data_IF_860989766175
#
_entry.id   IF_860989766175
#
_cell.length_a   1.000
_cell.length_b   1.000
_cell.length_c   1.000
_cell.angle_alpha   90.00
_cell.angle_beta   90.00
_cell.angle_gamma   90.00
#
_symmetry.space_group_name_H-M   'P 1'
#
loop_
_entity.id
_entity.type
_entity.pdbx_description
1 polymer ?
#
# COMPACT_ATOMS: atom_id res chain seq x y z
N UNK A 1 9.78 24.44 15.50
CA UNK A 1 10.04 24.74 13.88
C UNK A 1 10.22 26.16 13.81
N UNK A 2 10.89 26.92 13.41
CA UNK A 2 11.19 28.69 12.91
C UNK A 2 11.45 28.44 11.53
N UNK A 3 10.60 30.24 10.69
CA UNK A 3 10.73 30.14 9.78
C UNK A 3 12.32 31.16 10.15
N UNK A 4 13.05 31.03 9.20
CA UNK A 4 14.24 31.90 9.31
C UNK A 4 13.84 33.87 9.25
N UNK A 5 14.16 34.29 9.93
CA UNK A 5 13.67 35.89 10.63
C UNK A 5 13.63 36.80 9.26
N UNK A 6 14.37 36.50 7.91
CA UNK A 6 13.98 37.19 6.78
C UNK A 6 13.04 36.46 5.82
N UNK A 7 12.75 34.92 5.97
CA UNK A 7 11.94 34.22 5.26
C UNK A 7 10.50 34.81 6.01
N UNK A 8 10.39 34.89 7.42
CA UNK A 8 9.43 35.95 7.65
C UNK A 8 8.76 36.74 7.16
N UNK A 9 9.81 38.19 7.62
CA UNK A 9 9.84 39.37 7.02
C UNK A 9 9.27 39.31 5.35
N UNK A 10 9.56 38.89 4.67
CA UNK A 10 9.35 38.57 2.78
C UNK A 10 7.98 38.35 2.66
N UNK A 11 7.71 37.21 3.79
CA UNK A 11 6.19 36.82 3.62
C UNK A 11 5.25 37.81 3.97
N UNK A 12 5.74 38.63 5.18
CA UNK A 12 4.82 39.57 5.68
C UNK A 12 4.32 40.80 4.98
N UNK A 13 5.93 41.35 4.29
CA UNK A 13 6.23 42.18 3.36
C UNK A 13 4.90 41.85 1.79
N UNK A 14 5.15 40.55 1.95
CA UNK A 14 4.23 40.05 0.16
C UNK A 14 2.73 39.93 0.84
N UNK A 15 2.43 39.88 1.87
CA UNK A 15 0.61 40.16 2.23
C UNK A 15 0.42 41.14 2.26
N UNK A 16 1.32 42.37 2.89
CA UNK A 16 0.67 43.42 3.64
C UNK A 16 1.11 44.17 1.57
N UNK A 17 1.21 43.88 0.78
CA UNK A 17 1.73 44.37 -0.19
C UNK A 17 0.11 43.39 -1.09
N UNK A 18 -0.05 42.33 -1.19
CA UNK A 18 -1.62 41.81 -1.87
C UNK A 18 -2.33 42.65 -0.93
N UNK A 19 -2.50 42.55 0.18
CA UNK A 19 -3.67 43.63 0.55
C UNK A 19 -3.90 44.90 0.38
N UNK A 20 -2.64 45.28 0.09
CA UNK A 20 -2.94 46.88 -0.41
C UNK A 20 -3.27 46.93 -2.00
N UNK A 21 -3.13 45.56 -2.64
CA UNK A 21 -3.74 46.26 -4.02
C UNK A 21 -5.27 45.03 -4.22
N UNK A 22 -5.81 45.52 -2.79
CA UNK A 22 -7.10 44.62 -2.64
C UNK A 22 -7.55 43.31 -3.83
N UNK A 23 -6.25 42.55 -3.38
CA UNK A 23 -6.51 40.72 -3.85
C UNK A 23 -5.99 40.82 -5.48
N UNK A 24 -6.24 41.74 -6.01
CA UNK A 24 -4.96 41.95 -7.65
C UNK A 24 -3.87 41.21 -7.61
N UNK A 25 -3.43 40.39 -8.46
CA UNK A 25 -2.51 39.63 -8.37
C UNK A 25 -2.45 37.57 -7.98
N UNK A 26 -1.12 37.54 -8.14
CA UNK A 26 -0.76 35.79 -7.08
C UNK A 26 -0.41 36.52 -5.70
N UNK A 27 -1.63 35.76 -5.00
CA UNK A 27 -0.91 35.19 -3.66
C UNK A 27 0.50 35.17 -3.17
N UNK A 28 0.64 35.48 -2.25
CA UNK A 28 2.41 34.73 -1.76
C UNK A 28 1.92 33.64 -1.40
N UNK A 29 2.71 32.84 -1.84
CA UNK A 29 2.89 31.63 -0.60
C UNK A 29 3.56 31.26 0.12
N UNK A 30 2.91 31.31 1.35
CA UNK A 30 3.87 30.80 2.43
C UNK A 30 5.08 30.08 2.61
N UNK A 31 6.23 31.04 2.97
CA UNK A 31 7.08 30.17 2.67
C UNK A 31 7.62 28.88 3.71
N UNK A 32 7.91 27.68 2.90
CA UNK A 32 8.09 26.26 3.41
C UNK A 32 9.27 26.59 4.44
N UNK A 33 8.86 25.87 5.69
CA UNK A 33 9.78 26.02 6.95
C UNK A 33 11.00 24.52 6.71
N UNK A 34 11.99 25.19 7.04
CA UNK A 34 13.05 24.33 6.83
C UNK A 34 13.44 23.40 7.72
N UNK A 35 12.62 22.23 7.79
CA UNK A 35 12.82 21.15 7.74
C UNK A 35 14.21 20.57 8.89
N UNK A 36 14.12 20.42 10.13
CA UNK A 36 15.22 19.61 10.54
C UNK A 36 15.16 18.59 11.33
N UNK A 37 16.08 17.45 10.98
CA UNK A 37 15.64 15.89 11.77
C UNK A 37 15.80 16.58 13.23
N UNK A 38 14.72 15.80 13.69
CA UNK A 38 14.63 16.05 15.34
C UNK A 38 15.60 14.89 16.10
N UNK A 39 16.84 15.74 16.61
CA UNK A 39 18.17 15.11 17.43
C UNK A 39 17.35 13.83 18.11
N UNK A 40 16.50 13.95 18.57
CA UNK A 40 15.53 12.67 19.45
C UNK A 40 15.39 11.71 18.91
N UNK A 41 14.66 11.69 17.90
CA UNK A 41 13.90 10.61 17.39
C UNK A 41 14.56 10.12 15.17
N UNK A 42 15.36 11.16 14.90
CA UNK A 42 16.26 11.44 13.57
C UNK A 42 15.18 11.32 12.57
N UNK A 43 14.14 12.09 13.48
CA UNK A 43 12.88 12.43 11.90
C UNK A 43 11.54 11.43 11.82
N UNK A 44 12.04 9.87 12.50
CA UNK A 44 10.89 9.05 12.81
C UNK A 44 9.89 9.07 13.59
N UNK A 45 10.01 10.32 14.33
CA UNK A 45 8.59 11.03 15.48
C UNK A 45 8.50 9.71 16.46
N UNK A 46 9.29 8.87 16.60
CA UNK A 46 9.62 7.97 17.70
C UNK A 46 10.81 8.19 18.14
N UNK A 47 10.53 7.65 20.13
CA UNK A 47 11.64 6.96 20.35
C UNK A 47 12.19 5.92 21.37
N UNK A 48 13.08 5.30 21.30
CA UNK A 48 12.89 4.11 21.97
C UNK A 48 12.45 4.05 23.52
N UNK A 49 11.75 3.04 23.92
CA UNK A 49 11.13 3.32 25.42
C UNK A 49 10.95 1.69 25.75
N UNK A 50 11.29 1.80 27.16
CA UNK A 50 11.08 0.42 27.99
C UNK A 50 9.97 -0.06 28.10
N UNK A 51 8.68 0.88 27.66
CA UNK A 51 7.15 0.62 27.92
C UNK A 51 6.35 1.88 26.93
N UNK A 52 5.39 0.83 26.21
CA UNK A 52 4.26 2.07 25.43
C UNK A 52 4.00 3.13 26.60
N UNK A 53 3.70 3.97 25.46
CA UNK A 53 2.79 4.59 26.32
C UNK A 53 1.36 4.63 26.38
N UNK A 54 0.56 4.87 28.28
CA UNK A 54 -0.23 5.06 28.27
C UNK A 54 -1.36 5.39 27.45
N UNK A 55 -2.25 4.79 27.14
CA UNK A 55 -3.16 5.04 26.37
C UNK A 55 -4.31 5.76 27.17
N UNK A 56 -4.46 6.96 26.32
CA UNK A 56 -5.37 8.18 26.39
C UNK A 56 -6.93 8.17 26.24
N UNK A 57 -7.80 7.55 27.14
CA UNK A 57 -9.05 7.39 26.44
C UNK A 57 -10.14 8.70 26.86
N UNK A 58 -9.38 9.70 27.31
CA UNK A 58 -10.03 11.10 27.41
C UNK A 58 -9.84 11.37 26.42
N UNK A 59 -8.98 12.48 25.77
CA UNK A 59 -8.54 13.04 25.00
C UNK A 59 -8.65 12.01 23.59
N UNK A 60 -8.37 11.06 23.22
CA UNK A 60 -8.62 10.59 21.84
C UNK A 60 -9.92 10.21 21.75
N UNK A 61 -10.39 9.80 20.66
CA UNK A 61 -11.01 8.94 19.97
C UNK A 61 -10.93 7.14 20.17
N UNK A 62 -11.51 6.69 20.78
CA UNK A 62 -11.34 4.95 20.40
C UNK A 62 -11.72 4.82 18.97
N UNK A 63 -10.83 4.42 18.39
CA UNK A 63 -10.74 3.77 17.10
C UNK A 63 -11.00 2.41 16.52
N UNK A 64 -12.39 2.16 15.87
CA UNK A 64 -12.68 0.58 15.50
C UNK A 64 -11.69 0.64 14.28
N UNK A 65 -10.66 -0.69 14.12
CA UNK A 65 -10.03 -0.61 12.96
C UNK A 65 -10.76 -2.20 12.12
N UNK A 66 -11.03 -1.98 11.17
CA UNK A 66 -11.78 -3.08 10.17
C UNK A 66 -10.90 -3.74 9.15
N UNK A 67 -10.29 -4.59 10.00
CA UNK A 67 -9.57 -5.88 8.82
C UNK A 67 -7.92 -5.26 9.69
N UNK A 68 -7.21 -6.39 10.05
CA UNK A 68 -5.66 -6.57 10.01
C UNK A 68 -5.15 -7.09 9.17
N UNK A 69 -5.21 -6.44 7.81
CA UNK A 69 -4.54 -6.32 6.94
C UNK A 69 -3.57 -5.60 6.41
N UNK A 70 -1.58 -4.94 6.19
CA UNK A 70 -0.95 -4.46 6.39
C UNK A 70 -1.31 -2.92 6.77
N UNK A 71 -2.73 -2.22 6.15
CA UNK A 71 -3.05 -0.83 6.35
C UNK A 71 -3.21 -1.24 8.28
N UNK A 72 -4.80 -1.92 8.00
CA UNK A 72 -4.86 -1.96 9.89
C UNK A 72 -3.97 -1.86 10.55
N UNK A 73 -2.90 -3.05 10.97
CA UNK A 73 -2.19 -3.60 11.62
C UNK A 73 -1.25 -2.51 11.87
N UNK A 74 -1.09 -1.70 11.07
CA UNK A 74 -0.09 -0.04 10.58
C UNK A 74 -0.89 0.70 11.72
N UNK A 75 -2.22 1.13 11.45
CA UNK A 75 -2.71 1.69 11.70
C UNK A 75 -3.07 1.60 13.32
N UNK A 76 -2.95 0.32 13.93
CA UNK A 76 -3.25 0.22 14.98
C UNK A 76 -1.67 0.32 15.98
N UNK A 77 -0.97 -0.26 14.95
CA UNK A 77 0.71 0.21 15.64
C UNK A 77 0.97 1.50 15.53
N UNK A 78 0.35 2.45 14.78
CA UNK A 78 0.57 3.70 14.86
C UNK A 78 -0.42 4.57 15.96
N UNK A 79 -1.35 3.72 16.76
CA UNK A 79 -2.07 4.39 17.37
C UNK A 79 -1.45 3.94 18.82
N UNK A 80 -0.69 2.93 19.03
CA UNK A 80 0.00 2.35 20.17
C UNK A 80 1.11 3.15 20.50
N UNK A 81 1.72 3.71 18.99
CA UNK A 81 3.14 4.42 19.78
C UNK A 81 2.20 6.04 19.95
N UNK A 82 0.74 6.46 20.36
CA UNK A 82 0.39 7.86 20.51
C UNK A 82 -0.24 7.51 21.50
N UNK A 83 -0.56 6.56 22.40
CA UNK A 83 -1.38 6.20 23.17
C UNK A 83 -3.26 6.35 22.52
N UNK A 84 -3.64 6.65 21.16
CA UNK A 84 -4.96 6.68 20.97
C UNK A 84 -5.58 5.12 21.26
N UNK A 85 -7.18 5.23 21.87
CA UNK A 85 -7.11 3.74 21.85
C UNK A 85 -7.96 3.24 20.64
N UNK A 86 -7.52 2.06 20.78
CA UNK A 86 -8.34 0.92 19.44
C UNK A 86 -8.63 0.12 19.76
N UNK A 87 -9.28 -0.70 18.60
CA UNK A 87 -9.72 -2.36 18.71
C UNK A 87 -9.81 -2.62 17.45
N UNK A 88 -8.81 -3.75 17.28
CA UNK A 88 -8.88 -4.34 16.01
C UNK A 88 -9.35 -5.25 15.36
N UNK A 89 -10.12 -5.41 14.35
CA UNK A 89 -11.16 -6.43 14.10
C UNK A 89 -10.61 -7.39 12.51
N UNK A 90 -11.05 -8.65 12.46
CA UNK A 90 -10.34 -9.25 11.64
C UNK A 90 -11.79 -10.62 10.94
N UNK A 91 -11.91 -10.81 9.69
CA UNK A 91 -12.76 -11.81 10.03
C UNK A 91 -12.35 -13.25 9.86
N UNK A 92 -11.19 -13.38 9.22
CA UNK A 92 -10.44 -14.33 8.90
C UNK A 92 -10.00 -14.73 10.53
N UNK A 93 -10.23 -16.20 10.63
CA UNK A 93 -10.39 -17.05 12.52
C UNK A 93 -8.57 -17.18 12.85
N UNK A 94 -7.64 -16.74 12.02
CA UNK A 94 -6.33 -16.49 12.89
C UNK A 94 -5.47 -16.05 11.71
N UNK A 95 -3.96 -15.51 12.00
CA UNK A 95 -3.29 -15.16 10.93
C UNK A 95 -2.48 -16.05 10.12
N UNK A 96 -2.93 -17.31 10.23
CA UNK A 96 -2.77 -18.62 9.27
C UNK A 96 -3.67 -19.02 8.32
N UNK A 97 -4.67 -18.39 8.35
CA UNK A 97 -6.48 -18.88 8.12
C UNK A 97 -6.48 -18.80 6.42
N UNK A 98 -5.12 -17.86 5.76
CA UNK A 98 -4.95 -17.62 4.65
C UNK A 98 -2.96 -17.62 3.70
N UNK A 99 -2.82 -18.55 3.12
CA UNK A 99 -1.33 -18.67 2.64
C UNK A 99 -1.56 -17.30 1.88
N UNK A 100 -1.31 -16.42 2.45
CA UNK A 100 -1.20 -14.62 1.58
C UNK A 100 -0.08 -14.56 0.91
N UNK A 101 0.58 -15.81 0.63
CA UNK A 101 2.57 -16.04 -0.16
C UNK A 101 2.58 -15.22 -1.44
N UNK A 102 2.55 -13.93 -1.12
CA UNK A 102 3.25 -12.32 -2.23
C UNK A 102 4.33 -11.87 -1.46
N UNK A 103 4.88 -11.42 -1.99
CA UNK A 103 6.35 -10.51 -1.52
C UNK A 103 6.09 -8.65 -1.80
N UNK A 104 6.41 -8.13 -0.93
CA UNK A 104 5.70 -6.53 -1.31
C UNK A 104 7.50 -5.80 -1.68
N UNK A 105 7.42 -4.83 -2.38
CA UNK A 105 8.19 -3.65 -2.74
C UNK A 105 8.18 -2.88 -1.85
N UNK A 106 8.78 -2.72 -0.72
CA UNK A 106 9.20 -1.05 0.32
C UNK A 106 9.85 0.08 -0.38
N UNK A 107 9.46 0.80 -1.35
CA UNK A 107 9.92 2.04 -2.13
C UNK A 107 9.64 3.35 -0.98
N UNK A 108 8.78 4.16 -1.20
CA UNK A 108 8.51 5.06 -0.49
C UNK A 108 8.12 5.20 0.61
N UNK A 109 7.77 3.58 1.58
CA UNK A 109 7.62 3.20 2.72
C UNK A 109 8.41 2.84 3.81
N UNK A 110 9.53 2.87 3.02
CA UNK A 110 11.03 2.34 3.49
C UNK A 110 11.35 3.13 4.99
N UNK A 111 10.74 4.78 5.43
CA UNK A 111 10.55 5.28 5.99
C UNK A 111 9.79 5.19 6.55
N UNK A 112 8.63 5.19 6.84
CA UNK A 112 7.26 4.87 7.19
C UNK A 112 7.32 3.71 7.88
N UNK A 113 8.41 2.45 7.62
CA UNK A 113 8.69 1.46 8.69
C UNK A 113 9.39 1.98 9.63
N UNK A 114 9.86 2.93 9.78
CA UNK A 114 10.43 3.31 10.91
C UNK A 114 9.94 4.25 11.82
N UNK A 115 8.85 5.02 11.13
CA UNK A 115 8.10 5.60 11.71
C UNK A 115 6.53 4.75 12.38
N UNK A 116 6.41 3.06 12.11
CA UNK A 116 6.05 2.48 12.78
C UNK A 116 6.82 1.19 13.47
N UNK A 117 8.45 2.07 13.87
CA UNK A 117 8.80 1.14 14.62
C UNK A 117 9.84 0.29 14.62
N UNK A 118 10.02 -0.02 13.58
CA UNK A 118 10.88 -1.15 12.95
C UNK A 118 11.83 -0.47 11.96
N UNK A 119 12.91 -0.37 12.61
CA UNK A 119 14.52 0.17 12.26
C UNK A 119 15.03 -1.02 11.11
N UNK A 120 14.64 -2.53 11.68
CA UNK A 120 15.48 -3.04 10.48
C UNK A 120 14.32 -4.33 10.35
N UNK A 121 14.32 -5.01 9.21
CA UNK A 121 13.65 -5.79 8.71
C UNK A 121 14.30 -7.20 8.46
N UNK A 122 14.63 -8.13 9.13
CA UNK A 122 15.16 -9.57 8.99
C UNK A 122 14.86 -10.42 8.18
N UNK A 123 13.72 -10.29 7.38
CA UNK A 123 13.77 -10.92 6.12
C UNK A 123 13.31 -10.18 4.99
N UNK A 124 13.97 -9.02 5.23
CA UNK A 124 13.72 -8.00 4.19
C UNK A 124 14.70 -8.29 3.41
N UNK A 125 15.52 -8.65 1.94
CA UNK A 125 16.35 -8.48 0.78
C UNK A 125 16.34 -7.08 0.17
N UNK A 126 17.39 -6.52 -0.31
CA UNK A 126 17.71 -5.57 -1.66
C UNK A 126 17.87 -6.16 -2.91
N UNK A 127 17.51 -5.55 -3.70
CA UNK A 127 17.43 -5.79 -5.33
C UNK A 127 18.69 -4.63 -5.92
N UNK A 128 19.48 -5.21 -6.10
CA UNK A 128 20.57 -4.31 -6.89
C UNK A 128 20.48 -4.13 -8.29
N UNK A 129 19.58 -4.88 -9.07
CA UNK A 129 19.36 -4.99 -10.36
C UNK A 129 17.96 -5.23 -11.07
N UNK A 130 17.46 -4.61 -11.82
CA UNK A 130 16.21 -4.57 -12.16
C UNK A 130 16.36 -4.83 -14.06
N UNK A 131 15.96 -5.95 -14.81
CA UNK A 131 16.62 -6.00 -16.53
C UNK A 131 14.49 -6.25 -17.00
N UNK A 132 15.08 -5.95 -18.07
CA UNK A 132 14.13 -6.30 -18.70
C UNK A 132 14.09 -7.08 -20.22
N UNK A 133 13.75 -8.56 -20.24
CA UNK A 133 13.98 -9.45 -21.58
C UNK A 133 12.83 -9.91 -22.79
N UNK A 134 12.97 -10.08 -23.81
CA UNK A 134 12.34 -10.86 -24.56
C UNK A 134 12.47 -12.03 -24.28
N UNK A 135 11.24 -12.70 -24.65
CA UNK A 135 11.06 -14.07 -24.56
C UNK A 135 11.97 -15.37 -24.50
N UNK A 136 13.05 -14.86 -25.61
CA UNK A 136 14.60 -15.60 -26.48
C UNK A 136 15.53 -14.81 -25.02
N UNK A 137 15.39 -14.23 -24.26
CA UNK A 137 16.43 -13.77 -23.18
C UNK A 137 17.15 -12.49 -23.99
N UNK A 138 16.63 -12.02 -24.52
CA UNK A 138 17.83 -10.79 -25.35
C UNK A 138 17.41 -9.61 -23.92
N UNK A 139 18.32 -9.38 -23.89
CA UNK A 139 18.05 -7.99 -22.52
C UNK A 139 17.56 -6.68 -23.49
N UNK A 140 15.93 -6.16 -22.93
CA UNK A 140 15.70 -4.60 -24.00
C UNK A 140 16.10 -3.78 -23.34
N UNK A 141 16.11 -3.73 -21.90
CA UNK A 141 16.43 -2.38 -20.92
C UNK A 141 17.07 -2.71 -19.98
N UNK A 142 17.35 -2.20 -18.58
CA UNK A 142 17.76 -2.48 -17.09
C UNK A 142 17.44 -0.41 -16.79
N UNK A 143 16.47 -1.05 -15.72
CA UNK A 143 15.47 -0.33 -14.98
C UNK A 143 16.56 0.16 -13.68
N UNK A 144 17.22 1.43 -13.56
CA UNK A 144 17.70 1.46 -12.11
C UNK A 144 19.43 2.09 -12.43
N UNK A 145 19.41 2.40 -13.80
CA UNK A 145 20.69 3.02 -13.70
C UNK A 145 20.61 4.35 -14.43
N UNK A 146 20.66 5.35 -13.91
CA UNK A 146 20.64 6.44 -14.36
C UNK A 146 22.30 6.59 -14.66
N UNK A 147 22.46 6.88 -16.23
CA UNK A 147 23.15 6.33 -17.01
C UNK A 147 24.79 6.41 -16.31
N UNK A 148 25.96 5.97 -17.36
CA UNK A 148 26.83 6.01 -17.19
C UNK A 148 27.67 7.48 -16.83
N UNK A 149 27.28 8.37 -16.38
CA UNK A 149 28.16 9.08 -16.04
C UNK A 149 28.53 10.51 -14.74
N UNK A 150 27.75 9.10 -13.41
CA UNK A 150 27.78 9.11 -12.26
C UNK A 150 27.83 8.66 -11.36
N UNK A 151 29.25 8.05 -11.32
CA UNK A 151 29.68 6.78 -10.38
C UNK A 151 30.18 6.71 -9.33
N UNK A 152 29.41 8.32 -8.46
CA UNK A 152 30.10 8.56 -7.05
C UNK A 152 29.31 8.55 -5.79
N UNK A 153 27.74 8.33 -6.01
CA UNK A 153 26.18 8.22 -4.78
C UNK A 153 26.23 7.27 -5.17
N UNK A 154 26.05 6.48 -3.75
CA UNK A 154 24.84 4.96 -4.36
C UNK A 154 23.72 5.51 -3.45
N UNK A 155 23.03 5.05 -4.83
CA UNK A 155 21.13 5.55 -4.27
C UNK A 155 20.65 5.54 -3.14
N UNK A 156 20.65 6.63 -3.09
CA UNK A 156 20.21 6.67 -1.00
C UNK A 156 18.39 6.17 -1.06
N UNK A 157 17.82 5.36 -1.81
CA UNK A 157 16.74 4.76 -1.90
C UNK A 157 16.75 3.29 -2.09
N UNK A 158 16.70 2.72 -1.42
CA UNK A 158 17.08 1.14 -1.59
C UNK A 158 15.69 0.56 -1.87
N UNK A 159 15.18 -0.10 -2.74
CA UNK A 159 13.85 -0.66 -2.56
C UNK A 159 14.71 -2.02 -1.51
N UNK A 160 13.29 -2.65 -0.91
CA UNK A 160 13.25 -3.79 0.04
C UNK A 160 11.99 -4.57 -0.33
N UNK A 161 12.53 -6.02 -0.59
CA UNK A 161 11.55 -7.13 -0.81
C UNK A 161 11.28 -7.53 0.54
N UNK A 162 10.42 -7.80 0.86
CA UNK A 162 9.85 -8.48 2.04
C UNK A 162 8.58 -9.13 1.80
N UNK A 163 8.75 -10.73 2.26
CA UNK A 163 7.34 -11.34 2.53
C UNK A 163 6.49 -10.96 3.03
N UNK A 164 5.07 -10.57 2.57
CA UNK A 164 3.74 -9.77 3.19
C UNK A 164 3.62 -10.22 4.69
N UNK A 165 3.33 -11.46 4.81
CA UNK A 165 3.25 -12.00 6.02
C UNK A 165 4.00 -12.05 7.34
N UNK A 166 5.73 -11.93 6.66
CA UNK A 166 6.94 -11.52 7.52
C UNK A 166 6.47 -9.92 8.48
N UNK A 167 6.27 -9.01 6.97
CA UNK A 167 5.89 -7.44 8.02
C UNK A 167 4.24 -7.75 8.66
N UNK A 168 3.88 -8.33 8.19
CA UNK A 168 2.65 -8.04 8.88
C UNK A 168 2.98 -8.55 10.07
N UNK A 169 3.15 -9.81 10.58
CA UNK A 169 3.70 -10.52 11.52
C UNK A 169 4.75 -9.72 12.38
N UNK A 170 5.82 -8.51 11.97
CA UNK A 170 6.87 -7.66 12.45
C UNK A 170 5.83 -6.77 13.27
N UNK A 171 4.77 -6.15 12.88
CA UNK A 171 3.70 -5.38 12.99
C UNK A 171 3.10 -5.62 13.97
N UNK A 172 2.42 -6.71 14.00
CA UNK A 172 1.64 -7.40 15.30
C UNK A 172 2.45 -7.94 16.22
N UNK A 173 3.85 -8.21 16.41
CA UNK A 173 4.36 -8.83 17.38
C UNK A 173 4.98 -7.44 18.30
N UNK A 174 4.47 -6.09 17.77
CA UNK A 174 4.71 -4.64 18.26
C UNK A 174 3.43 -4.57 19.25
N UNK A 175 2.21 -5.14 19.05
CA UNK A 175 0.92 -4.79 19.58
C UNK A 175 0.49 -6.35 20.74
N UNK A 176 1.91 -6.96 20.79
CA UNK A 176 1.31 -8.34 21.91
C UNK A 176 0.93 -9.50 20.83
N UNK A 177 1.61 -10.05 19.60
CA UNK A 177 1.26 -10.38 18.53
C UNK A 177 -0.37 -10.43 18.52
N UNK A 178 -0.15 -12.60 18.18
CA UNK A 178 -1.95 -12.41 17.62
C UNK A 178 -3.02 -11.98 18.33
N UNK A 179 -3.08 -12.03 20.16
CA UNK A 179 -3.62 -11.54 20.93
C UNK A 179 -4.44 -10.02 20.51
N UNK A 180 -3.81 -9.27 20.30
CA UNK A 180 -4.17 -7.95 19.92
C UNK A 180 -5.34 -7.61 18.78
N UNK A 181 -5.98 -8.66 17.95
CA UNK A 181 -7.43 -9.09 17.27
C UNK A 181 -8.23 -10.03 17.70
N UNK A 182 -9.39 -9.13 17.32
CA UNK A 182 -10.52 -9.74 17.10
C UNK A 182 -10.27 -10.56 16.28
N UNK A 183 -9.96 -11.82 16.04
CA UNK A 183 -10.60 -12.53 15.10
C UNK A 183 -11.41 -13.25 15.06
N UNK A 184 -11.93 -13.48 13.68
CA UNK A 184 -13.26 -14.34 13.65
C UNK A 184 -14.51 -12.85 13.45
N UNK A 185 -14.28 -11.75 13.27
CA UNK A 185 -15.10 -10.40 13.68
C UNK A 185 -15.65 -10.13 12.37
N UNK A 186 -16.43 -10.20 11.00
CA UNK A 186 -16.57 -10.11 10.36
C UNK A 186 -17.96 -9.33 10.36
N UNK A 187 -17.49 -7.57 10.03
CA UNK A 187 -18.46 -6.79 9.79
C UNK A 187 -19.47 -6.46 8.82
N UNK A 188 -21.24 -6.54 9.53
CA UNK A 188 -22.43 -6.62 8.63
C UNK A 188 -22.70 -5.32 8.19
N UNK A 189 -22.88 -4.46 9.35
CA UNK A 189 -23.54 -3.30 8.81
C UNK A 189 -22.94 -2.37 10.38
N UNK A 190 -23.03 -1.23 10.30
CA UNK A 190 -22.87 0.18 11.12
C UNK A 190 -23.95 0.94 10.92
N UNK A 191 -24.19 1.92 12.34
CA UNK A 191 -25.27 2.87 12.23
C UNK A 191 -24.36 4.23 13.24
N UNK A 192 -24.52 5.56 12.69
CA UNK A 192 -23.78 6.43 13.51
C UNK A 192 -25.21 6.95 14.28
N UNK A 193 -24.40 6.58 15.42
CA UNK A 193 -25.65 7.33 16.57
C UNK A 193 -25.57 8.72 17.06
N UNK A 194 -26.59 9.20 17.65
CA UNK A 194 -27.42 10.51 17.86
C UNK A 194 -25.78 11.14 18.40
N UNK A 195 -25.55 10.66 19.36
CA UNK A 195 -23.68 11.23 20.25
C UNK A 195 -23.12 11.42 19.59
N UNK A 196 -22.97 11.04 17.99
CA UNK A 196 -21.78 11.12 17.15
C UNK A 196 -20.84 9.86 17.26
N UNK A 197 -21.27 8.85 17.95
CA UNK A 197 -20.57 7.34 18.23
C UNK A 197 -20.75 6.78 16.97
N UNK A 198 -20.31 5.42 16.88
CA UNK A 198 -20.49 4.14 15.63
C UNK A 198 -20.64 3.35 16.28
N UNK A 199 -21.63 2.86 16.48
CA UNK A 199 -22.62 1.36 16.67
C UNK A 199 -22.20 0.52 15.50
N UNK A 200 -21.27 -0.49 15.85
CA UNK A 200 -20.69 -1.69 15.06
C UNK A 200 -21.99 -3.15 14.90
N UNK A 201 -21.87 -3.70 14.08
CA UNK A 201 -22.46 -5.11 14.09
C UNK A 201 -21.79 -6.18 13.39
N UNK A 202 -20.79 -6.85 14.05
CA UNK A 202 -20.35 -8.51 13.60
C UNK A 202 -21.04 -9.78 14.10
N UNK A 203 -20.88 -10.24 12.86
CA UNK A 203 -20.98 -11.52 12.87
C UNK A 203 -19.89 -12.50 13.11
N UNK A 204 -19.94 -13.37 14.24
CA UNK A 204 -18.99 -13.86 15.22
C UNK A 204 -19.62 -15.72 15.25
N UNK A 205 -18.91 -16.80 14.97
CA UNK A 205 -19.21 -17.95 15.04
C UNK A 205 -20.79 -18.69 14.75
N UNK A 206 -21.56 -17.35 13.76
CA UNK A 206 -22.88 -17.27 13.60
C UNK A 206 -23.83 -16.37 14.88
N UNK A 207 -23.35 -15.79 15.48
CA UNK A 207 -24.11 -15.03 16.11
C UNK A 207 -23.57 -13.21 16.10
N UNK A 208 -24.54 -12.62 16.56
CA UNK A 208 -24.50 -11.17 16.34
C UNK A 208 -23.44 -10.68 17.59
N UNK A 209 -22.47 -10.00 17.82
CA UNK A 209 -21.79 -9.40 18.30
C UNK A 209 -22.06 -7.45 18.35
N UNK A 210 -21.72 -7.13 18.87
CA UNK A 210 -21.90 -5.47 19.16
C UNK A 210 -20.41 -5.02 19.24
N UNK A 211 -20.03 -3.66 19.10
CA UNK A 211 -19.58 -2.81 19.57
C UNK A 211 -19.47 -1.12 19.24
N UNK A 212 -19.12 -0.38 19.93
CA UNK A 212 -19.15 1.44 19.89
C UNK A 212 -17.85 1.78 19.57
N UNK A 213 -17.56 2.96 18.73
CA UNK A 213 -16.59 3.36 18.64
C UNK A 213 -16.96 4.37 18.23
N UNK A 214 -15.50 5.61 18.48
CA UNK A 214 -15.77 6.93 18.10
C UNK A 214 -15.89 7.41 17.00
N UNK A 215 -14.29 6.81 16.13
CA UNK A 215 -14.41 6.56 14.67
C UNK A 215 -14.33 5.05 14.66
N UNK A 216 -14.41 4.59 13.24
CA UNK A 216 -14.58 3.78 12.33
C UNK A 216 -13.40 3.61 11.17
N UNK A 217 -12.75 2.92 10.92
CA UNK A 217 -11.74 3.04 9.90
C UNK A 217 -11.89 1.56 9.14
N UNK A 218 -12.49 1.56 7.87
CA UNK A 218 -12.23 0.70 6.78
C UNK A 218 -10.83 0.49 6.54
N UNK A 219 -10.02 -0.54 6.52
CA UNK A 219 -9.01 -1.35 6.06
C UNK A 219 -9.31 -2.47 5.22
N UNK A 220 -10.23 -2.82 5.30
CA UNK A 220 -10.74 -4.35 4.88
C UNK A 220 -10.64 -4.41 3.57
N UNK A 221 -9.61 -4.33 2.91
CA UNK A 221 -9.37 -4.41 1.25
C UNK A 221 -9.93 -4.14 0.38
N UNK A 222 -9.96 -4.74 -0.81
CA UNK A 222 -10.27 -4.29 -1.99
C UNK A 222 -11.81 -4.45 -2.23
N UNK A 223 -12.02 -5.41 -1.39
CA UNK A 223 -13.72 -5.18 -1.65
C UNK A 223 -14.27 -4.93 0.20
N UNK A 224 -14.12 -4.38 0.54
CA UNK A 224 -14.12 -3.52 1.71
C UNK A 224 -15.77 -3.50 1.65
N UNK A 225 -16.20 -4.20 2.60
CA UNK A 225 -17.99 -3.96 3.48
C UNK A 225 -18.25 -2.42 4.31
N UNK A 226 -17.13 -1.88 4.21
CA UNK A 226 -17.01 -0.41 5.18
C UNK A 226 -17.00 0.42 4.02
N UNK A 227 -16.53 0.22 2.68
CA UNK A 227 -17.00 1.39 1.81
C UNK A 227 -18.54 0.93 1.33
N UNK A 228 -18.65 -0.58 1.19
CA UNK A 228 -19.88 -0.35 0.57
C UNK A 228 -20.95 -0.36 1.12
N UNK A 229 -20.87 -0.08 2.25
CA UNK A 229 -21.73 0.55 3.05
C UNK A 229 -22.18 1.93 3.29
N UNK A 230 -20.76 2.69 3.15
CA UNK A 230 -20.64 3.75 2.90
C UNK A 230 -21.07 4.71 1.94
N UNK A 231 -21.38 3.80 0.60
CA UNK A 231 -20.34 4.54 -0.61
C UNK A 231 -21.70 4.10 -1.16
N UNK A 232 -22.00 2.69 -1.57
CA UNK A 232 -22.61 1.73 -2.00
C UNK A 232 -21.37 1.29 -3.47
N UNK A 233 -21.95 0.09 -3.89
CA UNK A 233 -21.22 -0.66 -4.92
C UNK A 233 -21.56 -0.16 -5.97
N UNK A 234 -22.90 0.19 -6.12
CA UNK A 234 -23.31 0.85 -7.82
C UNK A 234 -22.65 1.94 -8.38
N UNK A 235 -22.47 2.67 -7.50
CA UNK A 235 -21.93 4.34 -7.42
C UNK A 235 -20.14 4.26 -7.80
N UNK A 236 -19.84 3.07 -7.57
CA UNK A 236 -17.86 2.87 -7.53
C UNK A 236 -17.72 1.93 -7.77
N UNK A 237 -18.13 0.98 -8.50
CA UNK A 237 -17.97 -0.34 -8.52
C UNK A 237 -16.59 -0.83 -8.49
N UNK A 238 -16.51 -2.59 -8.07
CA UNK A 238 -14.79 -2.77 -8.62
C UNK A 238 -14.99 -2.71 -10.60
N UNK A 239 -13.30 -2.29 -11.03
CA UNK A 239 -13.74 -2.45 -12.68
C UNK A 239 -12.60 -3.70 -12.48
N UNK A 240 -13.49 -4.41 -13.52
CA UNK A 240 -11.83 -5.90 -13.88
C UNK A 240 -11.39 -4.78 -15.01
N UNK A 241 -9.85 -5.41 -14.99
CA UNK A 241 -8.68 -4.77 -16.05
C UNK A 241 -8.75 -5.29 -16.96
N UNK A 242 -9.31 -6.47 -17.12
CA UNK A 242 -8.99 -7.55 -18.27
C UNK A 242 -8.12 -8.25 -18.32
N UNK A 243 -7.31 -8.79 -16.81
CA UNK A 243 -6.27 -9.60 -17.16
C UNK A 243 -6.69 -10.36 -15.72
N UNK A 244 -5.96 -11.78 -15.64
CA UNK A 244 -5.45 -12.45 -14.61
C UNK A 244 -4.22 -12.30 -13.73
N UNK A 245 -3.72 -12.39 -12.41
CA UNK A 245 -2.49 -12.26 -12.14
C UNK A 245 -2.15 -13.93 -11.92
N UNK A 246 -1.26 -14.75 -12.06
CA UNK A 246 -0.78 -16.16 -11.74
C UNK A 246 0.39 -15.40 -10.71
N UNK A 247 0.86 -15.86 -9.16
CA UNK A 247 1.87 -15.88 -8.27
C UNK A 247 2.13 -16.78 -8.08
N UNK A 248 3.68 -17.70 -8.03
CA UNK A 248 4.07 -18.28 -7.20
C UNK A 248 5.47 -18.11 -6.76
N UNK A 249 5.76 -18.65 -5.34
CA UNK A 249 6.93 -18.25 -4.16
C UNK A 249 7.58 -20.50 -4.95
N UNK A 250 9.05 -19.81 -5.54
CA UNK A 250 9.91 -20.87 -5.68
C UNK A 250 11.08 -20.69 -4.79
N UNK A 251 11.43 -21.92 -4.07
CA UNK A 251 12.73 -22.54 -3.26
C UNK A 251 13.62 -22.36 -4.12
N UNK A 252 14.74 -21.72 -4.18
CA UNK A 252 16.04 -21.89 -4.37
C UNK A 252 16.49 -23.36 -4.46
N UNK A 253 16.60 -23.96 -3.52
CA UNK A 253 16.50 -25.38 -3.56
C UNK A 253 16.51 -26.28 -4.52
N UNK A 254 15.07 -26.21 -4.57
CA UNK A 254 14.36 -26.62 -5.54
C UNK A 254 14.77 -26.61 -7.29
N UNK A 255 15.99 -25.53 -7.34
CA UNK A 255 16.81 -24.69 -8.44
C UNK A 255 18.04 -25.11 -8.38
N UNK A 256 18.47 -26.14 -7.49
CA UNK A 256 19.87 -26.70 -7.46
C UNK A 256 20.58 -27.35 -8.65
N UNK A 257 21.37 -26.74 -9.03
CA UNK A 257 21.70 -27.20 -10.55
C UNK A 257 21.53 -26.01 -11.44
N UNK A 258 20.30 -25.19 -11.60
CA UNK A 258 20.39 -24.33 -12.61
C UNK A 258 21.35 -23.33 -12.41
N UNK A 259 22.18 -23.02 -13.08
CA UNK A 259 22.68 -21.72 -13.46
C UNK A 259 21.91 -20.97 -14.52
N UNK A 260 21.95 -19.76 -13.85
CA UNK A 260 21.42 -17.95 -14.39
C UNK A 260 22.16 -17.24 -13.63
N UNK A 261 22.69 -15.85 -14.00
CA UNK A 261 23.17 -14.63 -13.37
C UNK A 261 21.31 -14.14 -12.68
N UNK A 262 20.59 -14.62 -13.43
CA UNK A 262 19.05 -14.26 -12.80
C UNK A 262 18.79 -14.34 -11.65
N UNK A 263 19.34 -15.50 -10.79
CA UNK A 263 19.01 -16.59 -9.63
C UNK A 263 19.91 -15.70 -8.42
N UNK A 264 20.73 -14.93 -8.78
CA UNK A 264 21.68 -14.12 -7.96
C UNK A 264 20.89 -13.39 -6.06
N UNK A 265 19.90 -13.60 -6.13
CA UNK A 265 18.68 -13.55 -4.96
C UNK A 265 19.10 -12.06 -4.87
N UNK A 266 19.28 -10.77 -5.88
CA UNK A 266 19.62 -9.83 -5.54
C UNK A 266 18.89 -8.94 -7.47
N UNK A 267 18.87 -9.69 -8.14
CA UNK A 267 18.09 -9.59 -9.62
C UNK A 267 16.68 -9.48 -9.46
N UNK A 268 16.28 -8.54 -9.53
CA UNK A 268 15.03 -8.36 -10.32
C UNK A 268 14.64 -8.38 -11.88
N UNK A 269 13.97 -9.33 -12.13
CA UNK A 269 13.59 -9.42 -13.66
C UNK A 269 12.38 -9.27 -14.45
N UNK A 270 11.88 -9.28 -15.57
CA UNK A 270 10.82 -9.10 -16.30
C UNK A 270 11.09 -9.27 -17.79
N UNK A 271 10.32 -10.56 -17.74
CA UNK A 271 10.02 -11.06 -19.72
C UNK A 271 8.77 -10.36 -20.43
N UNK A 272 8.95 -10.19 -21.24
CA UNK A 272 7.41 -9.30 -21.91
C UNK A 272 7.82 -9.71 -23.69
N UNK A 273 6.52 -10.44 -23.68
CA UNK A 273 6.29 -10.48 -25.49
C UNK A 273 5.30 -9.44 -26.12
N UNK A 274 4.59 -8.59 -25.23
CA UNK A 274 3.64 -7.15 -25.42
C UNK A 274 2.15 -7.34 -25.36
N UNK A 275 2.40 -9.12 -24.73
CA UNK A 275 0.41 -9.20 -24.70
C UNK A 275 0.72 -10.30 -22.81
N UNK A 276 1.93 -10.71 -22.43
CA UNK A 276 1.92 -11.63 -21.59
C UNK A 276 3.46 -11.00 -20.86
N UNK A 277 3.51 -11.33 -19.60
CA UNK A 277 4.41 -10.52 -18.65
C UNK A 277 4.45 -11.91 -17.73
N UNK A 278 6.37 -11.94 -17.26
CA UNK A 278 6.62 -12.70 -15.84
C UNK A 278 7.42 -11.53 -15.03
N UNK A 279 7.46 -11.35 -14.38
CA UNK A 279 8.31 -10.78 -13.39
C UNK A 279 8.70 -11.63 -11.95
N UNK A 280 9.91 -11.42 -12.07
CA UNK A 280 10.72 -12.12 -11.29
C UNK A 280 11.69 -11.24 -10.20
N UNK A 281 11.29 -11.65 -8.78
CA UNK A 281 12.24 -11.02 -7.94
C UNK A 281 12.47 -11.97 -6.54
N UNK A 282 13.70 -11.52 -5.58
CA UNK A 282 13.98 -12.27 -4.63
C UNK A 282 12.55 -11.90 -3.70
N UNK A 283 12.10 -13.17 -2.77
CA UNK A 283 11.27 -13.09 -2.00
C UNK A 283 11.63 -13.41 -0.32
N UNK A 284 12.78 -14.26 -0.08
CA UNK A 284 13.37 -14.63 0.93
C UNK A 284 14.79 -14.62 0.41
N UNK A 285 16.05 -15.00 1.50
CA UNK A 285 16.97 -15.44 1.05
C UNK A 285 17.77 -16.86 0.41
N UNK A 286 16.46 -17.84 0.39
CA UNK A 286 15.86 -18.94 -0.14
C UNK A 286 15.04 -19.19 -1.68
N UNK A 287 14.71 -17.86 -1.46
CA UNK A 287 13.31 -18.14 -2.62
C UNK A 287 13.13 -16.61 -3.26
N UNK A 288 12.78 -17.10 -4.98
CA UNK A 288 12.04 -15.91 -5.51
C UNK A 288 10.03 -16.34 -5.73
N UNK A 289 9.51 -14.86 -5.72
CA UNK A 289 8.38 -14.85 -6.23
C UNK A 289 8.64 -14.51 -7.41
N UNK A 290 7.71 -15.18 -8.45
CA UNK A 290 7.08 -14.97 -9.63
C UNK A 290 6.27 -14.32 -9.44
N UNK A 291 5.23 -13.68 -10.80
CA UNK A 291 4.07 -13.16 -11.31
C UNK A 291 4.10 -12.95 -12.70
N UNK A 292 3.32 -13.96 -13.13
CA UNK A 292 3.01 -14.13 -14.31
C UNK A 292 1.37 -13.45 -14.66
N UNK A 293 1.27 -12.64 -15.62
CA UNK A 293 -0.33 -11.69 -16.00
C UNK A 293 -0.24 -11.84 -17.56
N UNK A 294 -1.31 -11.68 -17.37
CA UNK A 294 -1.98 -11.95 -19.10
C UNK A 294 -3.47 -11.57 -18.91
N UNK A 295 -3.69 -10.87 -20.86
CA UNK A 295 -5.10 -10.68 -21.22
C UNK A 295 -6.04 -12.04 -20.86
N UNK A 296 -7.35 -11.65 -20.36
CA UNK A 296 -7.79 -12.80 -20.51
C UNK A 296 -9.69 -11.97 -20.19
N UNK A 297 -10.57 -13.00 -20.74
CA UNK A 297 -12.36 -12.80 -20.26
C UNK A 297 -12.38 -12.49 -19.00
N UNK A 298 -13.32 -11.82 -17.98
CA UNK A 298 -13.42 -11.58 -16.18
C UNK A 298 -13.87 -13.27 -16.47
N UNK A 299 -14.91 -13.87 -16.60
CA UNK A 299 -15.62 -14.99 -16.26
C UNK A 299 -14.77 -16.32 -17.08
N UNK A 300 -13.51 -16.42 -17.46
CA UNK A 300 -12.39 -17.29 -17.51
C UNK A 300 -11.82 -17.15 -16.82
N UNK A 301 -11.38 -16.11 -16.32
CA UNK A 301 -10.50 -15.25 -15.26
C UNK A 301 -10.45 -16.53 -13.94
N UNK A 302 -12.45 -16.16 -13.63
CA UNK A 302 -12.98 -16.45 -12.66
C UNK A 302 -13.04 -18.28 -12.78
N UNK A 303 -13.18 -18.61 -13.59
CA UNK A 303 -12.72 -19.79 -13.64
C UNK A 303 -12.16 -20.53 -13.53
N UNK A 304 -10.89 -20.19 -13.95
CA UNK A 304 -9.48 -20.30 -13.78
C UNK A 304 -8.78 -20.44 -12.47
N UNK A 305 -9.53 -19.00 -12.18
CA UNK A 305 -8.55 -18.84 -10.41
C UNK A 305 -9.61 -20.18 -9.29
N UNK A 306 -10.98 -20.07 -9.60
CA UNK A 306 -11.52 -21.37 -9.39
C UNK A 306 -10.92 -22.77 -9.19
N UNK A 307 -10.52 -23.57 -10.19
CA UNK A 307 -10.43 -24.40 -10.80
C UNK A 307 -8.92 -24.73 -9.86
N UNK A 308 -8.13 -23.41 -9.04
CA UNK A 308 -7.25 -23.96 -7.67
C UNK A 308 -5.60 -23.51 -8.41
N UNK A 309 -4.54 -23.91 -7.68
CA UNK A 309 -3.34 -23.80 -8.08
C UNK A 309 -2.48 -24.42 -8.89
N UNK A 310 -3.10 -26.50 -9.07
CA UNK A 310 -2.78 -27.15 -10.33
C UNK A 310 -2.72 -26.58 -11.32
N UNK A 311 -4.00 -25.72 -11.91
CA UNK A 311 -4.41 -25.53 -13.02
C UNK A 311 -3.79 -24.29 -13.53
N UNK A 312 -3.33 -23.03 -12.52
CA UNK A 312 -2.55 -21.94 -12.41
C UNK A 312 -1.57 -22.36 -13.02
N UNK A 313 -0.54 -22.88 -12.25
CA UNK A 313 0.52 -23.80 -12.76
C UNK A 313 0.69 -24.37 -14.12
N UNK A 314 -0.31 -25.14 -13.81
CA UNK A 314 -0.21 -26.20 -15.51
C UNK A 314 -0.41 -24.67 -16.69
N UNK A 315 -1.13 -23.29 -16.38
CA UNK A 315 -1.63 -22.62 -17.58
C UNK A 315 -0.67 -21.61 -17.33
N UNK A 316 0.27 -21.38 -16.55
CA UNK A 316 1.20 -20.62 -16.73
C UNK A 316 2.70 -21.49 -17.16
N UNK A 317 2.84 -22.45 -16.98
CA UNK A 317 3.94 -23.46 -17.46
C UNK A 317 3.95 -23.36 -19.03
N UNK A 318 2.47 -23.47 -19.36
CA UNK A 318 2.11 -23.78 -20.94
C UNK A 318 2.12 -22.41 -21.68
N UNK A 319 2.03 -21.45 -21.25
CA UNK A 319 2.10 -20.25 -21.95
C UNK A 319 3.90 -19.22 -21.70
N UNK A 320 4.48 -19.68 -20.74
CA UNK A 320 5.36 -19.28 -20.41
C UNK A 320 6.99 -20.27 -20.89
N UNK A 321 6.57 -20.61 -21.71
CA UNK A 321 8.26 -21.50 -22.51
C UNK A 321 8.85 -20.61 -22.85
N UNK A 322 9.82 -20.02 -22.23
CA UNK A 322 10.33 -18.89 -22.81
C UNK A 322 12.05 -19.11 -22.46
N UNK A 323 12.73 -18.02 -22.10
CA UNK A 323 14.64 -18.23 -22.44
C UNK A 323 14.50 -18.64 -20.48
N UNK A 324 15.77 -19.36 -20.27
CA UNK A 324 16.19 -19.95 -18.89
C UNK A 324 15.92 -18.74 -17.18
N UNK A 325 15.62 -18.45 -16.90
CA UNK A 325 15.87 -19.71 -15.94
C UNK A 325 13.65 -19.92 -15.69
N UNK A 326 13.27 -19.00 -16.73
CA UNK A 326 11.85 -19.35 -16.12
C UNK A 326 10.65 -20.70 -16.34
N UNK A 327 10.92 -21.48 -17.07
CA UNK A 327 10.79 -22.67 -17.47
C UNK A 327 10.61 -23.51 -16.00
N UNK A 328 12.11 -23.41 -15.62
CA UNK A 328 12.90 -24.01 -14.51
C UNK A 328 11.92 -23.49 -13.17
N UNK A 329 11.74 -22.12 -13.04
CA UNK A 329 11.40 -21.60 -11.93
C UNK A 329 9.59 -22.30 -11.78
N UNK A 330 9.00 -21.73 -12.92
CA UNK A 330 7.74 -22.12 -13.05
C UNK A 330 7.24 -23.79 -12.60
N UNK A 331 8.13 -24.69 -13.08
CA UNK A 331 8.24 -26.34 -12.81
C UNK A 331 8.48 -26.86 -11.83
N UNK A 332 9.45 -26.20 -10.72
CA UNK A 332 9.67 -26.20 -9.79
C UNK A 332 8.88 -25.54 -8.59
N UNK A 333 8.10 -24.53 -9.04
CA UNK A 333 6.89 -24.23 -7.95
C UNK A 333 6.09 -24.80 -7.29
N UNK A 334 5.85 -25.26 -6.12
CA UNK A 334 4.85 -26.39 -5.97
C UNK A 334 3.39 -25.55 -5.72
N UNK A 335 2.43 -26.55 -5.83
CA UNK A 335 1.18 -25.84 -6.47
C UNK A 335 0.73 -25.42 -5.22
N UNK A 336 1.05 -25.87 -4.05
CA UNK A 336 0.60 -25.15 -2.40
C UNK A 336 1.10 -23.74 -2.35
N UNK A 337 2.22 -23.09 -3.24
CA UNK A 337 3.03 -22.20 -3.29
C UNK A 337 2.07 -21.14 -5.00
N UNK A 338 1.33 -21.59 -4.76
CA UNK A 338 0.66 -21.03 -6.20
C UNK A 338 -0.65 -20.33 -5.77
N UNK A 339 -0.87 -18.84 -6.15
CA UNK A 339 -2.25 -18.17 -6.26
C UNK A 339 -2.49 -17.84 -7.28
N UNK A 340 -3.61 -17.54 -7.63
CA UNK A 340 -4.39 -16.65 -9.04
C UNK A 340 -5.61 -15.65 -9.09
N UNK A 341 -5.50 -14.64 -9.55
CA UNK A 341 -6.57 -13.97 -9.13
C UNK A 341 -6.96 -13.45 -10.39
N UNK A 342 -8.16 -12.78 -11.02
CA UNK A 342 -8.77 -11.35 -11.86
C UNK A 342 -8.18 -10.53 -10.97
N UNK A 343 -7.38 -9.25 -11.86
CA UNK A 343 -7.06 -8.16 -11.64
C UNK A 343 -8.24 -7.09 -11.29
N UNK A 344 -8.45 -6.03 -10.40
CA UNK A 344 -9.36 -5.49 -10.29
C UNK A 344 -8.34 -4.13 -9.82
N UNK A 345 -8.94 -3.08 -10.38
CA UNK A 345 -9.56 -1.75 -9.66
C UNK A 345 -10.37 -0.67 -9.28
N UNK A 346 -10.42 0.83 -8.73
CA UNK A 346 -11.71 0.83 -9.02
C UNK A 346 -11.28 2.62 -9.33
N UNK A 347 -12.00 3.12 -9.62
CA UNK A 347 -12.12 4.61 -9.75
C UNK A 347 -11.65 5.43 -8.73
N UNK A 348 -11.28 6.38 -9.06
CA UNK A 348 -10.78 7.19 -8.18
C UNK A 348 -11.61 7.59 -7.06
N UNK A 349 -11.48 7.42 -5.71
CA UNK A 349 -12.13 8.15 -4.60
C UNK A 349 -12.46 9.66 -4.71
N UNK A 350 -13.76 10.15 -4.96
CA UNK A 350 -13.79 11.69 -4.14
C UNK A 350 -14.38 11.83 -3.63
N UNK A 351 -13.66 13.30 -2.83
CA UNK A 351 -14.18 13.50 -1.11
C UNK A 351 -15.84 13.72 -1.53
N UNK A 352 -16.29 13.96 -2.08
CA UNK A 352 -17.82 14.57 -2.00
C UNK A 352 -18.54 12.98 -1.58
N UNK A 353 -18.03 11.84 -1.76
CA UNK A 353 -18.33 10.49 -1.12
C UNK A 353 -18.33 10.06 -0.09
N UNK A 354 -17.29 11.08 0.85
CA UNK A 354 -17.13 11.02 2.27
C UNK A 354 -17.79 11.98 3.03
N UNK A 355 -18.18 13.42 2.56
CA UNK A 355 -18.44 14.53 2.93
C UNK A 355 -19.31 14.06 4.28
N UNK A 356 -20.60 13.27 4.05
CA UNK A 356 -21.51 12.72 4.76
C UNK A 356 -21.48 11.16 5.49
N UNK A 357 -19.86 10.92 5.43
CA UNK A 357 -19.96 9.08 6.05
C UNK A 357 -19.47 9.68 7.29
N UNK A 358 -19.95 11.27 7.88
CA UNK A 358 -20.06 10.76 9.99
C UNK A 358 -18.35 10.50 10.31
N UNK A 359 -18.54 9.70 11.34
CA UNK A 359 -17.54 9.14 12.08
C UNK A 359 -17.13 7.64 11.43
N UNK A 360 -16.62 8.02 10.30
CA UNK A 360 -16.39 6.74 9.59
C UNK A 360 -15.11 7.27 8.04
N UNK A 361 -14.33 6.54 7.75
CA UNK A 361 -13.24 6.33 6.35
C UNK A 361 -12.98 4.99 6.32
N UNK A 362 -11.80 5.27 5.50
CA UNK A 362 -11.44 4.29 5.00
C UNK A 362 -9.76 4.73 4.31
N UNK A 363 -9.00 3.28 4.55
CA UNK A 363 -7.72 3.23 4.27
C UNK A 363 -7.14 2.41 3.17
N UNK A 364 -6.05 2.51 2.27
CA UNK A 364 -5.27 1.33 2.04
C UNK A 364 -6.67 0.83 0.66
N UNK A 365 -6.59 -0.48 0.02
CA UNK A 365 -7.18 -0.79 -0.50
C UNK A 365 -8.44 -0.60 -0.72
N UNK A 366 -9.25 -0.01 0.27
CA UNK A 366 -10.79 0.11 0.69
C UNK A 366 -10.82 1.30 -0.03
N UNK A 367 -10.07 2.40 0.48
CA UNK A 367 -10.10 3.64 -0.25
C UNK A 367 -9.57 3.88 -1.53
N UNK A 368 -8.38 3.22 -2.31
CA UNK A 368 -7.29 3.56 -3.43
C UNK A 368 -7.27 2.14 -3.72
N UNK A 369 -8.30 1.15 -4.15
CA UNK A 369 -7.35 0.03 -4.92
C UNK A 369 -6.68 0.17 -6.14
N UNK A 370 -5.56 -0.50 -6.23
CA UNK A 370 -5.09 -0.20 -7.70
C UNK A 370 -3.80 -1.16 -8.06
N UNK A 371 -3.95 -1.60 -9.20
CA UNK A 371 -3.58 -3.13 -9.92
C UNK A 371 -1.75 -3.06 -9.25
N UNK A 372 -1.61 -4.60 -8.75
CA UNK A 372 -0.22 -4.64 -8.29
C UNK A 372 0.72 -4.33 -9.34
N UNK A 373 0.59 -4.37 -10.32
CA UNK A 373 1.76 -4.03 -11.23
C UNK A 373 3.27 -2.95 -10.88
N UNK A 374 2.41 -2.02 -10.02
CA UNK A 374 3.79 -0.66 -9.50
C UNK A 374 4.03 -1.02 -8.38
N UNK A 375 3.64 -2.30 -7.30
CA UNK A 375 3.78 -2.08 -6.07
C UNK A 375 3.48 -1.01 -4.94
N UNK A 376 2.27 -0.71 -5.22
CA UNK A 376 2.62 1.30 -4.40
C UNK A 376 1.63 0.78 -3.68
N UNK A 377 0.18 0.10 -3.32
CA UNK A 377 -1.00 -0.40 -2.50
C UNK A 377 -0.24 -0.39 -1.08
N UNK A 378 0.47 -1.55 -0.98
CA UNK A 378 0.72 -1.29 0.51
C UNK A 378 1.40 -0.01 0.99
N UNK A 379 2.00 0.49 0.67
CA UNK A 379 3.26 1.76 0.25
C UNK A 379 2.54 3.16 0.68
N UNK A 380 1.27 2.74 0.03
CA UNK A 380 0.34 4.03 0.00
C UNK A 380 -0.95 3.68 2.08
N UNK A 381 -0.97 2.69 1.99
CA UNK A 381 -1.34 2.11 3.18
C UNK A 381 -0.99 2.28 4.85
N UNK A 382 0.13 2.30 4.30
CA UNK A 382 1.41 2.36 5.39
C UNK A 382 1.73 3.94 5.59
N UNK A 383 1.58 4.96 4.93
CA UNK A 383 1.29 6.00 4.91
C UNK A 383 -0.17 6.63 5.34
N UNK A 384 -1.34 6.15 4.83
CA UNK A 384 -2.27 6.37 5.67
C UNK A 384 -2.63 5.96 6.78
N UNK A 385 -1.92 5.36 7.21
CA UNK A 385 -2.08 4.93 8.70
C UNK A 385 -1.48 5.32 9.54
N UNK A 386 -0.48 5.96 9.40
CA UNK A 386 0.66 7.13 10.01
C UNK A 386 -0.05 8.65 9.79
N UNK A 387 -0.34 8.85 8.82
CA UNK A 387 -1.04 10.30 8.10
C UNK A 387 -2.51 10.23 9.35
N UNK A 388 -2.76 9.33 9.65
CA UNK A 388 -4.31 9.32 10.12
C UNK A 388 -3.90 9.47 11.73
N UNK A 389 -3.06 8.63 12.12
CA UNK A 389 -2.69 8.44 13.76
C UNK A 389 -1.89 9.84 13.61
N UNK A 390 -1.48 10.13 13.38
CA UNK A 390 -0.79 11.99 13.18
C UNK A 390 -1.82 12.76 13.34
N UNK A 391 -2.69 12.88 12.77
CA UNK A 391 -3.75 14.00 12.43
C UNK A 391 -4.37 13.94 13.73
N UNK A 392 -5.21 12.41 13.73
CA UNK A 392 -5.67 12.40 15.54
C UNK A 392 -4.88 13.02 16.68
N UNK A 393 -3.51 12.57 16.66
CA UNK A 393 -2.75 12.74 18.24
C UNK A 393 -2.48 14.48 17.66
N UNK A 394 -2.26 15.43 16.85
CA UNK A 394 -2.31 16.31 16.22
C UNK A 394 -3.54 16.96 16.85
N UNK A 395 -4.79 16.99 16.71
CA UNK A 395 -5.88 17.51 16.83
C UNK A 395 -6.44 17.22 17.84
N UNK A 396 -6.86 16.36 18.07
CA UNK A 396 -7.58 15.68 19.17
C UNK A 396 -6.49 15.85 20.79
N UNK A 397 -6.47 17.55 21.00
CA UNK A 397 -5.59 17.89 22.15
C UNK A 397 -6.75 18.14 23.20
N UNK A 398 -6.17 17.95 24.55
CA UNK A 398 -7.42 18.79 25.89
C UNK A 398 -8.09 19.87 24.93
N UNK A 399 -7.92 20.52 24.61
CA UNK A 399 -8.71 21.89 24.17
C UNK A 399 -9.71 21.95 22.74
N UNK A 400 -9.37 20.58 22.27
CA UNK A 400 -9.68 20.43 20.38
C UNK A 400 -11.26 20.57 20.72
N UNK A 401 -12.04 20.13 21.58
CA UNK A 401 -13.19 19.78 22.32
C UNK A 401 -13.98 18.79 21.11
N UNK A 402 -12.81 18.22 20.02
CA UNK A 402 -13.38 17.19 19.34
C UNK A 402 -14.70 15.89 19.94
N UNK A 403 -15.40 16.04 20.80
CA UNK A 403 -16.33 14.90 20.98
C UNK A 403 -17.70 16.33 20.67
N UNK A 404 -17.55 17.68 20.94
CA UNK A 404 -18.82 18.47 20.98
C UNK A 404 -18.49 18.72 19.19
N UNK A 405 -17.57 18.93 18.56
CA UNK A 405 -18.00 19.36 17.02
C UNK A 405 -17.38 18.17 16.18
N UNK A 406 -17.23 17.10 16.28
CA UNK A 406 -17.17 15.59 15.50
C UNK A 406 -15.67 15.38 15.22
N UNK A 407 -15.30 13.87 15.20
CA UNK A 407 -14.44 13.74 14.48
C UNK A 407 -13.70 13.97 13.27
N UNK A 408 -14.81 14.10 12.07
CA UNK A 408 -14.91 14.22 10.89
C UNK A 408 -14.22 15.98 10.71
N UNK A 409 -14.60 16.67 11.26
CA UNK A 409 -14.58 18.06 10.68
C UNK A 409 -13.12 18.45 11.23
N UNK A 410 -12.83 17.71 12.48
CA UNK A 410 -11.20 17.73 12.87
C UNK A 410 -10.22 16.86 12.78
N UNK A 411 -10.24 16.14 12.13
CA UNK A 411 -9.73 14.95 11.42
C UNK A 411 -9.36 13.96 10.00
N UNK A 412 -10.99 13.83 10.27
CA UNK A 412 -11.04 13.36 8.89
C UNK A 412 -11.18 14.04 7.68
N UNK A 413 -11.43 15.22 7.56
CA UNK A 413 -11.42 16.00 6.36
C UNK A 413 -10.08 16.64 5.79
N UNK A 414 -9.17 16.83 6.34
CA UNK A 414 -7.80 17.07 6.22
C UNK A 414 -6.95 15.99 6.09
N UNK A 415 -7.25 14.68 6.92
CA UNK A 415 -6.64 13.05 6.68
C UNK A 415 -7.23 13.15 5.08
N UNK A 416 -8.44 12.86 4.69
CA UNK A 416 -8.44 12.59 3.18
C UNK A 416 -8.54 13.48 2.07
N UNK A 417 -8.53 14.64 2.02
CA UNK A 417 -7.89 15.37 1.28
C UNK A 417 -6.27 14.90 0.81
N UNK A 418 -5.62 14.58 1.85
CA UNK A 418 -4.43 14.80 2.40
C UNK A 418 -4.16 13.04 1.30
N UNK A 419 -5.05 12.41 1.59
CA UNK A 419 -4.79 10.60 1.25
C UNK A 419 -4.98 10.78 -0.32
N UNK A 420 -6.45 11.07 -0.54
CA UNK A 420 -6.90 11.43 -2.18
C UNK A 420 -6.16 12.07 -2.99
N UNK A 421 -5.32 13.10 -2.50
CA UNK A 421 -4.18 13.70 -3.17
C UNK A 421 -3.35 13.43 -3.48
N UNK A 422 -2.50 12.19 -2.30
CA UNK A 422 -1.56 11.57 -2.98
C UNK A 422 -1.25 10.22 -3.55
N UNK A 423 -2.55 9.54 -2.77
CA UNK A 423 -2.80 8.11 -3.59
C UNK A 423 -3.54 8.16 -5.62
N UNK A 424 -4.02 9.67 -5.95
CA UNK A 424 -4.92 9.61 -6.89
C UNK A 424 -3.20 9.39 -7.90
N UNK A 425 -2.45 9.70 -7.69
CA UNK A 425 -1.22 9.44 -9.25
C UNK A 425 -1.22 8.18 -9.09
N UNK A 426 -1.32 7.43 -7.48
CA UNK A 426 -0.77 5.99 -8.19
C UNK A 426 -1.72 5.06 -8.53
N UNK A 427 -2.62 5.79 -8.41
CA UNK A 427 -4.03 4.94 -8.96
C UNK A 427 -3.86 4.85 -10.35
N UNK A 428 -4.01 6.13 -10.95
CA UNK A 428 -3.78 6.66 -12.41
C UNK A 428 -2.79 5.59 -13.21
N UNK A 429 -1.66 5.93 -12.28
CA UNK A 429 -0.05 5.52 -12.85
C UNK A 429 0.35 3.87 -12.57
N UNK A 430 -1.29 3.57 -11.97
CA UNK A 430 -0.99 2.01 -11.81
C UNK A 430 -1.87 1.21 -12.85
N UNK A 431 -3.18 2.06 -13.23
CA UNK A 431 -3.99 1.34 -14.23
C UNK A 431 -3.38 1.51 -15.62
N UNK A 432 -2.47 2.63 -16.21
CA UNK A 432 -1.58 2.96 -17.21
C UNK A 432 -0.60 1.85 -17.20
N UNK A 433 -0.03 1.45 -16.34
CA UNK A 433 1.26 0.64 -16.37
C UNK A 433 0.65 -0.90 -17.00
N UNK A 434 -0.91 -1.26 -16.36
CA UNK A 434 -1.36 -2.52 -17.05
C UNK A 434 -1.67 -2.31 -18.57
N UNK A 435 -1.74 -1.88 -18.94
CA UNK A 435 -2.06 -0.96 -20.51
C UNK A 435 -0.63 -1.34 -21.04
N UNK A 436 0.51 -0.71 -20.39
CA UNK A 436 1.70 -0.54 -21.23
C UNK A 436 2.18 -1.90 -21.27
N UNK A 437 2.69 -2.26 -19.94
CA UNK A 437 3.08 -3.73 -20.01
C UNK A 437 2.70 -5.11 -20.94
N UNK A 438 1.48 -4.90 -21.23
CA UNK A 438 0.49 -5.84 -22.25
C UNK A 438 0.19 -5.19 -23.33
N UNK A 439 0.93 -4.21 -23.92
CA UNK A 439 1.50 -3.40 -24.91
C UNK A 439 2.76 -3.82 -25.92
N UNK A 440 2.41 -3.91 -27.45
CA UNK A 440 3.63 -4.17 -27.97
C UNK A 440 4.68 -2.77 -27.72
N UNK A 441 3.95 -1.83 -26.92
CA UNK A 441 5.18 -0.88 -26.73
C UNK A 441 6.27 -0.69 -25.53
N UNK A 442 5.90 -2.15 -24.60
CA UNK A 442 6.90 -2.56 -23.79
C UNK A 442 7.71 -2.96 -24.70
N UNK A 443 7.76 -3.50 -25.60
CA UNK A 443 9.40 -3.85 -26.37
C UNK A 443 9.73 -2.91 -27.16
N UNK A 444 9.62 -1.50 -27.09
CA UNK A 444 10.54 -0.68 -27.68
C UNK A 444 11.29 -0.43 -26.99
N UNK A 445 12.44 -0.56 -27.54
CA UNK A 445 13.84 0.06 -26.92
C UNK A 445 14.07 1.46 -26.91
N UNK A 446 14.78 1.58 -24.97
CA UNK A 446 14.95 2.90 -24.81
C UNK A 446 15.35 3.11 -23.38
N UNK A 447 16.02 3.69 -22.86
CA UNK A 447 16.82 4.24 -22.00
C UNK A 447 15.93 5.33 -21.36
N UNK A 448 14.57 5.60 -21.15
CA UNK A 448 14.13 6.56 -20.51
C UNK A 448 13.07 5.41 -19.65
N UNK A 449 11.92 6.11 -18.90
CA UNK A 449 10.86 5.56 -18.14
C UNK A 449 10.12 5.74 -18.65
N UNK A 450 9.47 4.76 -19.36
CA UNK A 450 8.32 3.98 -20.66
C UNK A 450 7.15 4.65 -20.35
N UNK A 451 6.48 5.08 -19.10
CA UNK A 451 5.43 5.87 -18.97
C UNK A 451 5.91 7.52 -19.27
N UNK A 452 6.90 7.97 -19.54
CA UNK A 452 7.16 9.62 -19.80
C UNK A 452 6.93 10.18 -21.31
N UNK A 453 7.47 8.80 -22.18
CA UNK A 453 7.62 8.95 -23.78
C UNK A 453 6.13 9.48 -24.38
N UNK A 454 4.85 8.84 -23.64
CA UNK A 454 3.90 8.89 -24.04
C UNK A 454 2.98 10.21 -23.67
N UNK A 455 3.49 11.41 -22.44
CA UNK A 455 3.27 12.15 -22.74
C UNK A 455 3.70 13.71 -23.45
N UNK A 456 4.54 13.26 -23.79
CA UNK A 456 5.33 13.89 -25.09
C UNK A 456 4.52 14.03 -26.07
N UNK A 457 3.70 13.14 -26.70
CA UNK A 457 3.35 12.64 -28.16
C UNK A 457 1.21 13.29 -28.27
N UNK A 458 0.97 13.86 -27.07
CA UNK A 458 0.14 14.46 -27.04
C UNK A 458 -0.01 15.94 -27.04
N UNK A 459 1.19 16.73 -27.74
CA UNK A 459 0.86 18.11 -27.50
C UNK A 459 1.69 18.50 -29.06
#
# INVERSE_FOLDING_TARGET
>A
MRLRKKARLRYQIAINEFEKTQGEGKASVRPKVTQYLCDNCSGSGLIPATSHPIVDTENYPHVAIIGAGIGGVALAVACLHRGIPFTLYERDSSFDARAQGYGLTLQQASNAIKELGLFSLKDGGNSTRHVVHTTEGKEITEWGMRTHSNIKKSPKRRNVHIPRQALRLALLKQLGDHNAVHWGHRLVCFKQCEDKCAELSFQVNGEMKYAKADLVVGADGVRSVVRSLLIGEDLTPLRYLGYVVILGICSLEALKGVESSLLDSATVFQTVNGRERIYVMPYALDSVMWQFSFPIPEEEAKALSAQGAQALKEEACRRAQWHKPIPQILSATLPAQISGYPVYDRELLKSELLENAGAFTLIGDAAHPMSPFKGQGANQALLDALALARNISKACTPLSKWRETGVREIVLTEFEEGMLARSASKVKDSAEAVELLHSKDVLREGYEPKGRSLRCNNL
#
